data_IF_754077128151
#
_entry.id   IF_754077128151
#
_cell.length_a   1.000
_cell.length_b   1.000
_cell.length_c   1.000
_cell.angle_alpha   90.00
_cell.angle_beta   90.00
_cell.angle_gamma   90.00
#
_symmetry.space_group_name_H-M   'P 1'
#
loop_
_entity.id
_entity.type
_entity.pdbx_description
1 polymer ?
#
# COMPACT_ATOMS: atom_id res chain seq x y z
N UNK A 1 -17.41 -1.50 -71.79
CA UNK A 1 -17.78 -1.75 -70.18
C UNK A 1 -16.34 -1.39 -69.75
N UNK A 2 -16.40 -0.73 -68.80
CA UNK A 2 -15.16 -0.79 -67.79
C UNK A 2 -13.98 -0.39 -67.70
N UNK A 3 -13.55 0.49 -67.49
CA UNK A 3 -12.48 1.24 -66.98
C UNK A 3 -12.59 0.66 -65.58
N UNK A 4 -11.01 0.38 -64.65
CA UNK A 4 -10.96 0.91 -63.60
C UNK A 4 -9.36 0.42 -63.49
N UNK A 5 -8.30 1.61 -63.43
CA UNK A 5 -6.73 1.51 -62.52
C UNK A 5 -6.73 0.85 -61.81
N UNK A 6 -5.59 0.44 -61.63
CA UNK A 6 -4.78 -0.42 -60.65
C UNK A 6 -4.01 1.00 -59.99
N UNK A 7 -5.18 0.83 -58.81
CA UNK A 7 -5.19 1.64 -57.57
C UNK A 7 -3.20 1.30 -56.71
N UNK A 8 -2.64 2.55 -56.97
CA UNK A 8 -1.39 2.64 -56.20
C UNK A 8 -2.11 2.22 -54.44
N UNK A 9 -1.43 1.77 -53.93
CA UNK A 9 -1.42 1.48 -52.55
C UNK A 9 -0.42 3.13 -52.04
N UNK A 10 -1.81 3.63 -51.77
CA UNK A 10 -0.59 5.26 -50.86
C UNK A 10 -0.25 4.68 -49.73
N UNK A 11 0.85 4.83 -49.72
CA UNK A 11 1.85 4.79 -48.72
C UNK A 11 1.37 5.71 -47.80
N UNK A 12 0.86 4.98 -46.80
CA UNK A 12 -0.10 6.24 -45.52
C UNK A 12 1.37 6.84 -45.17
N UNK A 13 1.65 7.81 -45.21
CA UNK A 13 2.47 8.67 -44.60
C UNK A 13 2.63 8.42 -43.23
N UNK A 14 3.61 7.64 -42.54
CA UNK A 14 3.91 7.31 -41.58
C UNK A 14 3.92 8.37 -40.59
N UNK A 15 2.83 9.07 -40.06
CA UNK A 15 3.07 10.46 -38.98
C UNK A 15 3.69 9.66 -37.89
N UNK A 16 5.02 10.18 -37.77
CA UNK A 16 6.09 10.13 -36.93
C UNK A 16 4.91 11.03 -35.35
N UNK A 17 3.83 10.23 -35.17
CA UNK A 17 3.30 11.25 -33.57
C UNK A 17 4.11 11.56 -32.42
N UNK A 18 4.33 12.44 -32.10
CA UNK A 18 5.76 13.10 -31.29
C UNK A 18 4.93 12.57 -30.18
N UNK A 19 6.02 12.01 -29.22
CA UNK A 19 5.71 11.76 -28.14
C UNK A 19 4.28 12.46 -27.26
N UNK A 20 3.22 11.86 -26.50
CA UNK A 20 2.32 12.73 -26.23
C UNK A 20 2.53 12.80 -24.61
N UNK A 21 2.79 14.54 -24.37
CA UNK A 21 3.14 14.70 -23.50
C UNK A 21 1.83 14.14 -21.82
N UNK A 22 2.40 13.87 -20.81
CA UNK A 22 1.24 14.49 -19.37
C UNK A 22 1.95 15.21 -18.66
N UNK A 23 0.86 15.62 -18.08
CA UNK A 23 0.85 16.96 -17.11
C UNK A 23 1.75 16.87 -15.85
N UNK A 24 2.77 16.03 -15.47
CA UNK A 24 3.63 15.95 -14.78
C UNK A 24 4.03 15.04 -15.20
N UNK A 25 5.83 15.29 -14.47
CA UNK A 25 6.74 14.01 -14.80
C UNK A 25 6.65 13.32 -13.56
N UNK A 26 7.44 12.20 -13.66
CA UNK A 26 7.13 10.92 -12.63
C UNK A 26 8.35 10.43 -13.11
N UNK A 27 8.63 9.77 -11.77
CA UNK A 27 9.71 8.31 -11.49
C UNK A 27 9.14 7.22 -10.74
N UNK A 28 9.55 6.26 -11.39
CA UNK A 28 9.47 5.35 -11.16
C UNK A 28 10.59 4.46 -9.88
N UNK A 29 9.96 3.97 -8.74
CA UNK A 29 10.87 3.60 -7.88
C UNK A 29 10.93 2.07 -7.16
N UNK A 30 11.92 1.61 -6.58
CA UNK A 30 11.47 0.35 -5.79
C UNK A 30 12.24 0.10 -4.62
N UNK A 31 11.83 -0.53 -3.60
CA UNK A 31 12.66 -0.78 -2.15
C UNK A 31 12.32 -2.10 -2.08
N UNK A 32 13.43 -3.00 -1.46
CA UNK A 32 13.08 -4.25 -1.15
C UNK A 32 14.11 -4.05 0.25
N UNK A 33 12.77 -4.51 1.67
CA UNK A 33 12.84 -4.50 2.83
C UNK A 33 13.67 -5.27 2.52
N UNK A 34 14.42 -5.17 3.80
CA UNK A 34 15.96 -6.34 4.13
C UNK A 34 14.81 -6.85 5.29
N UNK A 35 14.98 -8.11 5.50
CA UNK A 35 14.08 -9.06 6.78
C UNK A 35 15.11 -9.24 7.80
N UNK A 36 15.78 -8.76 8.05
CA UNK A 36 17.67 -9.14 8.87
C UNK A 36 17.67 -7.86 9.65
N UNK A 37 18.13 -8.40 10.80
CA UNK A 37 18.91 -7.12 12.16
C UNK A 37 19.56 -6.03 11.33
N UNK A 38 19.55 -5.69 10.23
CA UNK A 38 20.71 -4.64 9.63
C UNK A 38 20.04 -3.51 9.33
N UNK A 39 19.56 -2.89 10.02
CA UNK A 39 18.81 -1.19 9.89
C UNK A 39 19.60 -0.77 8.39
N UNK A 40 19.56 -1.51 7.19
CA UNK A 40 20.36 -0.42 6.36
C UNK A 40 18.96 0.74 6.24
N UNK A 41 19.13 1.83 6.15
CA UNK A 41 18.63 2.81 6.07
C UNK A 41 17.49 2.75 4.82
N UNK A 42 16.52 3.33 4.96
CA UNK A 42 15.33 3.24 4.31
C UNK A 42 16.12 3.71 2.64
N UNK A 43 16.46 5.20 3.39
CA UNK A 43 17.04 5.94 2.06
C UNK A 43 17.78 5.24 1.25
N UNK A 44 18.82 4.44 1.86
CA UNK A 44 19.83 3.28 0.85
C UNK A 44 18.98 2.51 -0.08
N UNK A 45 18.18 2.30 0.76
CA UNK A 45 17.07 0.72 0.13
C UNK A 45 16.15 1.18 -0.95
N UNK A 46 15.69 2.32 -1.24
CA UNK A 46 15.22 3.47 -2.69
C UNK A 46 16.26 3.23 -3.50
N UNK A 47 15.59 3.14 -4.53
CA UNK A 47 16.16 2.81 -6.01
C UNK A 47 15.69 3.50 -6.73
N UNK A 48 15.83 4.58 -7.94
CA UNK A 48 15.31 4.46 -8.82
C UNK A 48 15.04 3.61 -10.18
N UNK A 49 14.26 3.90 -10.93
CA UNK A 49 14.00 2.72 -11.81
C UNK A 49 14.51 3.69 -13.13
N UNK A 50 13.27 5.22 -13.37
CA UNK A 50 13.33 6.13 -14.21
C UNK A 50 12.36 6.78 -14.31
N UNK A 51 12.64 8.21 -15.48
CA UNK A 51 11.75 9.28 -14.76
C UNK A 51 11.09 9.02 -16.60
N UNK A 52 10.17 9.41 -16.46
CA UNK A 52 8.86 10.18 -17.77
C UNK A 52 8.07 11.22 -17.95
N UNK A 53 8.30 11.79 -18.59
CA UNK A 53 7.24 12.97 -19.45
C UNK A 53 5.92 12.84 -20.60
N UNK A 54 6.12 11.51 -20.87
CA UNK A 54 5.00 11.21 -21.80
C UNK A 54 4.75 9.51 -22.30
N UNK A 55 3.60 9.84 -22.51
CA UNK A 55 2.86 8.69 -22.28
C UNK A 55 3.58 7.44 -22.92
N UNK A 56 4.25 7.44 -23.90
CA UNK A 56 5.28 6.72 -24.55
C UNK A 56 6.19 6.26 -23.43
N UNK A 57 7.19 6.90 -22.89
CA UNK A 57 8.36 6.57 -22.47
C UNK A 57 7.53 6.25 -20.74
N UNK A 58 6.34 6.41 -20.45
CA UNK A 58 6.07 5.73 -19.37
C UNK A 58 5.53 4.37 -20.09
N UNK A 59 4.93 4.14 -21.20
CA UNK A 59 5.22 2.77 -21.32
C UNK A 59 6.70 1.75 -22.09
N UNK A 60 7.17 2.05 -22.15
CA UNK A 60 9.11 2.18 -22.07
C UNK A 60 9.45 1.51 -21.12
N UNK A 61 9.30 2.21 -19.81
CA UNK A 61 9.32 1.98 -18.52
C UNK A 61 8.66 0.69 -17.94
N UNK A 62 7.17 1.21 -17.94
CA UNK A 62 6.72 0.18 -17.20
C UNK A 62 6.57 -1.10 -18.01
N UNK A 63 6.60 -1.33 -19.58
CA UNK A 63 6.88 -3.13 -19.77
C UNK A 63 8.09 -3.50 -19.50
N UNK A 64 9.24 -2.81 -19.30
CA UNK A 64 10.23 -3.61 -18.60
C UNK A 64 9.89 -3.99 -17.36
N UNK A 65 9.21 -3.45 -16.47
CA UNK A 65 9.03 -3.91 -14.92
C UNK A 65 8.35 -5.06 -14.74
N UNK A 66 9.18 -5.91 -13.80
CA UNK A 66 8.51 -7.38 -13.25
C UNK A 66 6.82 -6.98 -13.01
N UNK A 67 5.83 -7.38 -12.90
CA UNK A 67 4.67 -7.38 -12.09
C UNK A 67 4.44 -7.55 -11.22
N UNK A 68 3.97 -6.43 -10.14
CA UNK A 68 3.50 -6.89 -8.98
C UNK A 68 3.19 -7.93 -8.43
N UNK A 69 2.41 -9.17 -8.97
CA UNK A 69 2.42 -10.15 -8.45
C UNK A 69 3.72 -11.23 -8.65
N UNK A 70 4.51 -11.23 -9.44
CA UNK A 70 5.53 -11.72 -9.91
C UNK A 70 6.91 -11.04 -8.68
N UNK A 71 6.56 -10.06 -8.16
CA UNK A 71 7.67 -9.39 -7.26
C UNK A 71 8.15 -10.77 -5.80
N UNK A 72 8.93 -10.48 -5.37
CA UNK A 72 9.36 -10.90 -3.62
C UNK A 72 8.39 -10.50 -3.15
N UNK A 73 7.70 -11.25 -1.97
CA UNK A 73 7.62 -10.58 -0.89
C UNK A 73 8.38 -10.00 -0.48
N UNK A 74 8.07 -8.44 0.18
CA UNK A 74 8.73 -7.90 1.22
C UNK A 74 9.42 -6.62 0.38
N UNK A 75 8.65 -6.46 -1.16
CA UNK A 75 9.24 -5.29 -1.87
C UNK A 75 7.87 -4.39 -2.18
N UNK A 76 8.79 -3.36 -2.57
CA UNK A 76 7.63 -2.31 -2.88
C UNK A 76 7.63 -1.61 -4.51
N UNK A 77 7.01 -0.84 -5.18
CA UNK A 77 6.82 -0.33 -6.34
C UNK A 77 6.67 0.98 -5.70
N UNK A 78 6.59 2.30 -6.00
CA UNK A 78 6.57 3.48 -6.34
C UNK A 78 6.62 4.28 -7.35
N UNK A 79 5.66 5.21 -7.28
CA UNK A 79 5.37 5.72 -8.81
C UNK A 79 4.94 7.43 -8.00
N UNK A 80 5.97 8.21 -7.72
CA UNK A 80 5.85 9.58 -7.43
C UNK A 80 6.32 10.50 -8.92
N UNK A 81 5.65 12.33 -8.38
CA UNK A 81 6.05 13.59 -9.13
C UNK A 81 7.69 13.40 -8.63
N UNK A 82 8.07 13.95 -9.96
CA UNK A 82 9.49 14.40 -9.97
C UNK A 82 10.01 15.25 -8.98
N UNK A 83 11.00 14.74 -8.40
CA UNK A 83 11.26 16.06 -7.39
C UNK A 83 10.51 15.95 -5.90
N UNK A 84 9.82 14.54 -5.66
CA UNK A 84 9.59 14.20 -4.71
C UNK A 84 9.92 12.69 -4.24
N UNK A 85 10.48 12.78 -2.96
CA UNK A 85 11.02 11.43 -2.72
C UNK A 85 9.77 11.00 -2.38
N UNK A 86 9.42 9.74 -2.24
CA UNK A 86 8.76 8.72 -1.95
C UNK A 86 8.93 8.31 0.02
N UNK A 87 8.91 8.98 0.73
CA UNK A 87 9.57 9.03 1.80
C UNK A 87 8.69 10.48 2.90
N UNK A 88 8.04 10.13 4.04
CA UNK A 88 7.39 10.95 4.67
C UNK A 88 8.33 12.06 5.37
N UNK A 89 9.22 12.58 5.67
CA UNK A 89 10.58 13.20 5.67
C UNK A 89 10.55 14.05 4.19
N UNK A 90 10.10 13.97 3.13
CA UNK A 90 10.08 15.07 2.41
C UNK A 90 8.67 16.22 1.97
N UNK A 91 9.25 17.76 1.62
CA UNK A 91 8.38 18.41 2.52
C UNK A 91 7.18 18.32 1.71
N UNK A 92 6.92 17.62 0.55
CA UNK A 92 5.33 17.43 -0.38
C UNK A 92 4.89 16.44 1.00
N UNK A 93 5.78 15.31 1.32
CA UNK A 93 4.88 13.98 1.90
C UNK A 93 4.50 14.59 3.63
N UNK A 94 5.11 15.56 4.69
CA UNK A 94 5.40 15.66 6.15
C UNK A 94 3.69 16.06 6.41
N UNK A 95 3.04 16.68 6.11
CA UNK A 95 1.68 17.08 6.29
C UNK A 95 0.72 16.21 5.70
N UNK A 96 0.99 15.47 5.06
CA UNK A 96 0.22 14.60 3.84
C UNK A 96 -0.67 13.36 4.35
N UNK A 97 -0.93 12.40 4.01
CA UNK A 97 -1.55 11.03 4.19
C UNK A 97 -1.50 10.12 3.24
N UNK A 98 -2.09 8.95 3.50
CA UNK A 98 -2.47 8.31 2.40
C UNK A 98 -3.55 6.78 2.42
N UNK A 99 -4.56 6.87 1.87
CA UNK A 99 -5.64 6.04 1.25
C UNK A 99 -4.72 4.75 0.64
N UNK A 100 -5.13 4.01 1.51
CA UNK A 100 -5.05 2.31 1.57
C UNK A 100 -6.26 1.14 1.35
N UNK A 101 -5.36 0.39 0.14
CA UNK A 101 -6.79 -0.99 0.26
C UNK A 101 -5.30 -1.65 -0.02
N UNK A 102 -6.63 -2.79 1.15
CA UNK A 102 -5.70 -4.40 1.31
C UNK A 102 -6.51 -4.92 0.11
N UNK A 103 -5.54 -6.12 -0.57
CA UNK A 103 -5.95 -6.60 -1.32
C UNK A 103 -5.71 -7.94 -1.56
N UNK A 104 -6.49 -9.43 -1.84
CA UNK A 104 -5.93 -10.55 -1.73
C UNK A 104 -4.85 -10.89 -2.75
N UNK A 105 -3.89 -12.02 -2.90
CA UNK A 105 -2.73 -12.25 -3.20
C UNK A 105 -3.38 -12.70 -5.01
N UNK A 106 -2.62 -12.18 -6.05
CA UNK A 106 -2.92 -12.44 -7.34
C UNK A 106 -3.44 -11.89 -8.46
N UNK A 107 -3.80 -10.30 -7.70
CA UNK A 107 -4.58 -9.07 -8.33
C UNK A 107 -3.93 -8.35 -8.41
N UNK A 108 -3.08 -7.98 -7.72
CA UNK A 108 -2.32 -6.51 -7.41
C UNK A 108 -1.66 -5.65 -8.70
N UNK A 109 -0.97 -6.43 -9.64
CA UNK A 109 -1.10 -6.33 -10.77
C UNK A 109 -1.99 -5.52 -11.56
N UNK A 110 -3.11 -6.04 -11.03
CA UNK A 110 -3.89 -5.50 -11.70
C UNK A 110 -4.40 -3.81 -11.60
N UNK A 111 -4.37 -4.26 -9.94
CA UNK A 111 -5.09 -2.46 -9.42
C UNK A 111 -3.64 -1.95 -9.27
N UNK A 112 -2.80 -1.35 -9.62
CA UNK A 112 -1.75 -1.33 -9.72
C UNK A 112 -1.65 -0.53 -10.79
N UNK A 113 -2.12 -1.30 -12.10
CA UNK A 113 -1.96 -0.90 -13.16
C UNK A 113 -2.93 0.33 -13.54
N UNK A 114 -4.00 -0.33 -13.15
CA UNK A 114 -5.57 0.80 -13.14
C UNK A 114 -5.06 2.29 -12.16
N UNK A 115 -4.15 2.17 -11.22
CA UNK A 115 -3.86 3.09 -10.42
C UNK A 115 -3.14 4.38 -11.06
N UNK A 116 -1.79 3.53 -11.62
CA UNK A 116 -0.98 4.34 -11.99
C UNK A 116 -1.40 5.20 -13.40
N UNK A 117 -2.00 4.88 -14.27
CA UNK A 117 -2.79 5.02 -15.05
C UNK A 117 -3.74 5.66 -14.98
N UNK A 118 -4.54 6.25 -13.92
CA UNK A 118 -5.59 6.95 -13.57
C UNK A 118 -4.39 8.34 -12.85
N UNK A 119 -3.57 7.81 -12.42
CA UNK A 119 -2.73 8.93 -11.62
C UNK A 119 -2.13 9.99 -13.00
N UNK A 120 -1.39 9.35 -14.16
CA UNK A 120 -0.57 9.90 -15.04
C UNK A 120 -1.59 10.21 -16.01
N UNK A 121 -3.00 9.78 -16.12
CA UNK A 121 -4.40 10.54 -16.80
C UNK A 121 -5.06 11.66 -15.79
N UNK A 122 -4.13 11.73 -15.06
CA UNK A 122 -4.75 12.72 -14.15
C UNK A 122 -6.43 12.85 -13.62
N UNK A 123 -6.77 12.05 -13.38
CA UNK A 123 -8.25 11.41 -13.16
C UNK A 123 -8.67 11.73 -11.95
N UNK A 124 -8.08 12.15 -10.86
CA UNK A 124 -8.42 12.57 -9.60
C UNK A 124 -8.73 13.77 -9.02
N UNK A 125 -8.59 14.67 -10.25
CA UNK A 125 -9.14 16.19 -10.34
C UNK A 125 -9.40 16.59 -8.84
N UNK A 126 -7.89 17.17 -8.45
CA UNK A 126 -8.05 17.32 -6.90
C UNK A 126 -6.40 18.37 -6.92
N UNK A 127 -6.10 18.87 -8.26
CA UNK A 127 -4.91 19.73 -8.81
C UNK A 127 -3.90 18.90 -8.32
N UNK A 128 -2.57 19.91 -7.55
CA UNK A 128 -1.59 19.03 -6.94
C UNK A 128 -1.40 18.14 -5.93
N UNK A 129 -2.73 17.99 -5.19
CA UNK A 129 -2.68 17.15 -3.97
C UNK A 129 -1.72 15.31 -3.96
N UNK A 130 -1.75 15.01 -5.34
CA UNK A 130 -1.28 13.52 -5.52
C UNK A 130 -0.10 14.02 -5.29
N UNK A 131 0.99 13.56 -4.67
CA UNK A 131 2.39 13.07 -4.48
C UNK A 131 2.71 11.89 -5.34
N UNK A 132 2.36 10.27 -5.13
CA UNK A 132 2.32 9.59 -5.50
C UNK A 132 1.78 7.77 -5.16
N UNK A 133 1.95 6.99 -5.58
CA UNK A 133 1.41 5.60 -5.19
C UNK A 133 2.23 4.63 -4.98
N UNK A 134 1.87 4.29 -4.54
CA UNK A 134 2.99 2.76 -3.59
C UNK A 134 2.16 1.26 -4.09
N UNK A 135 2.51 0.20 -4.63
CA UNK A 135 2.32 -1.05 -4.25
C UNK A 135 3.02 -1.70 -3.37
N UNK A 136 2.74 -2.81 -2.54
CA UNK A 136 3.03 -3.25 -1.68
C UNK A 136 3.27 -4.80 -1.33
N UNK A 137 3.99 -5.36 -1.67
CA UNK A 137 4.11 -6.98 -1.65
C UNK A 137 3.94 -7.64 -0.77
N UNK A 138 3.14 -8.44 0.26
CA UNK A 138 3.45 -9.10 1.47
C UNK A 138 2.99 -10.01 1.29
N UNK A 139 3.51 -11.28 2.65
CA UNK A 139 3.15 -12.91 2.51
C UNK A 139 1.73 -13.03 2.29
N UNK A 140 0.72 -12.37 3.30
CA UNK A 140 -0.76 -12.62 3.15
C UNK A 140 -1.57 -12.26 2.34
N UNK A 141 -1.50 -10.55 2.18
CA UNK A 141 -2.12 -9.86 1.38
C UNK A 141 -1.01 -8.58 0.63
N UNK A 142 -1.51 -8.04 -0.86
CA UNK A 142 -0.71 -7.18 -0.96
C UNK A 142 -2.14 -5.33 -0.62
N UNK A 143 -0.71 -4.58 0.00
CA UNK A 143 -1.31 -3.49 0.04
C UNK A 143 -1.22 -2.32 -1.13
N UNK A 144 -2.21 -1.72 -1.97
CA UNK A 144 -2.05 -0.24 -2.54
C UNK A 144 -2.17 0.97 -1.87
N UNK A 145 -1.30 1.68 -2.17
CA UNK A 145 -1.22 3.22 -1.89
C UNK A 145 -1.75 4.22 -2.19
N UNK A 146 -1.87 5.40 -2.15
CA UNK A 146 -2.20 6.59 -2.92
C UNK A 146 -1.84 7.70 -1.83
N UNK A 147 -0.91 8.53 -2.26
CA UNK A 147 -0.64 9.38 -1.00
C UNK A 147 -0.84 11.04 -1.48
N UNK A 148 -0.74 11.90 -0.74
CA UNK A 148 -1.32 13.25 -1.04
C UNK A 148 -1.37 13.87 0.37
N UNK A 149 -0.96 15.47 -0.74
CA UNK A 149 0.53 16.51 0.10
C UNK A 149 -0.21 17.02 1.28
N UNK A 150 -2.14 17.10 1.82
CA UNK A 150 -2.22 17.57 2.98
C UNK A 150 -3.28 17.05 3.33
N UNK A 151 -3.44 16.84 4.53
CA UNK A 151 -4.67 15.45 5.46
C UNK A 151 -5.17 16.50 6.11
N UNK A 152 -5.28 17.67 5.86
CA UNK A 152 -6.02 19.02 5.85
C UNK A 152 -7.57 19.22 5.42
N UNK A 153 -7.16 19.40 3.87
CA UNK A 153 -7.37 19.31 2.84
C UNK A 153 -8.72 18.26 2.72
N UNK A 154 -9.69 18.26 3.76
CA UNK A 154 -11.02 17.24 3.63
C UNK A 154 -11.23 16.94 2.36
N UNK A 155 -11.73 17.69 1.11
CA UNK A 155 -12.41 17.90 -0.17
C UNK A 155 -11.62 17.18 -1.03
N UNK A 156 -10.47 17.50 -0.92
CA UNK A 156 -9.04 16.42 -1.70
C UNK A 156 -9.31 15.30 -1.46
N UNK A 157 -9.33 14.57 0.05
CA UNK A 157 -9.18 13.72 0.58
C UNK A 157 -10.12 12.75 0.13
N UNK A 158 -11.70 13.14 0.27
CA UNK A 158 -12.90 12.77 -0.46
C UNK A 158 -12.70 12.42 -1.58
N UNK A 159 -12.23 13.31 -2.29
CA UNK A 159 -11.99 13.02 -3.91
C UNK A 159 -11.41 11.88 -4.20
N UNK A 160 -10.19 11.66 -3.64
CA UNK A 160 -9.33 11.11 -3.58
C UNK A 160 -9.79 9.74 -3.71
N UNK A 161 -10.51 9.72 -2.42
CA UNK A 161 -11.05 8.26 -1.80
C UNK A 161 -12.25 7.74 -2.99
N UNK A 162 -12.86 8.04 -3.69
CA UNK A 162 -14.40 8.41 -4.26
C UNK A 162 -13.72 8.10 -5.62
N UNK A 163 -13.08 8.69 -6.01
CA UNK A 163 -12.15 8.20 -7.50
C UNK A 163 -11.29 7.09 -7.56
N UNK A 164 -10.40 7.16 -6.61
CA UNK A 164 -9.73 5.48 -6.10
C UNK A 164 -10.75 4.19 -6.09
N UNK A 165 -12.11 4.47 -5.35
CA UNK A 165 -12.88 3.55 -5.45
C UNK A 165 -13.44 3.16 -7.38
N UNK A 166 -13.76 4.32 -7.54
CA UNK A 166 -14.08 4.59 -9.05
C UNK A 166 -13.09 3.92 -10.15
N UNK A 167 -12.26 4.40 -10.11
CA UNK A 167 -10.84 3.72 -10.78
C UNK A 167 -10.72 2.06 -10.64
N UNK A 168 -10.17 1.64 -9.56
CA UNK A 168 -10.10 0.27 -9.21
C UNK A 168 -11.20 -0.34 -9.26
N UNK A 169 -12.65 -0.05 -9.31
CA UNK A 169 -13.51 -0.61 -9.93
C UNK A 169 -13.95 -1.37 -8.22
N UNK A 170 -13.57 -0.99 -6.95
CA UNK A 170 -13.50 -1.82 -5.42
C UNK A 170 -15.30 -1.61 -5.28
N UNK A 171 -15.66 -3.14 -5.06
CA UNK A 171 -17.10 -3.22 -4.57
C UNK A 171 -17.12 -2.77 -3.18
N UNK A 172 -18.43 -2.42 -2.85
CA UNK A 172 -18.57 -0.69 -1.91
C UNK A 172 -18.25 -2.09 -0.55
N UNK A 173 -18.21 -2.79 -0.22
CA UNK A 173 -17.50 -3.64 1.01
C UNK A 173 -16.22 -3.42 0.99
N UNK A 174 -15.57 -3.07 -0.23
CA UNK A 174 -14.07 -3.43 0.35
C UNK A 174 -13.78 -2.18 0.83
N UNK A 175 -13.38 -1.88 2.33
CA UNK A 175 -12.72 -0.96 3.09
C UNK A 175 -11.59 -0.11 2.27
N UNK A 176 -11.92 1.58 2.31
CA UNK A 176 -10.20 2.01 2.32
C UNK A 176 -9.97 2.80 3.16
N UNK A 177 -8.95 2.43 3.74
CA UNK A 177 -8.25 2.80 4.64
C UNK A 177 -7.78 4.42 4.93
N UNK A 178 -7.50 5.75 5.65
CA UNK A 178 -6.68 6.58 5.90
C UNK A 178 -5.62 6.53 6.57
N UNK A 179 -4.54 6.48 6.34
CA UNK A 179 -3.77 7.69 7.78
C UNK A 179 -2.69 8.61 7.35
N UNK A 180 -2.75 9.16 8.11
CA UNK A 180 -1.57 10.16 8.24
C UNK A 180 -0.21 10.21 8.26
N UNK A 181 0.24 11.28 7.63
CA UNK A 181 2.07 10.77 7.88
C UNK A 181 2.69 11.08 9.29
N UNK A 182 2.07 12.14 9.77
CA UNK A 182 2.52 12.58 10.96
C UNK A 182 2.20 11.30 12.09
N UNK A 183 0.89 10.73 12.11
CA UNK A 183 0.78 9.52 12.51
C UNK A 183 1.16 8.11 13.50
N UNK A 184 1.63 8.07 11.43
CA UNK A 184 2.77 6.70 11.27
C UNK A 184 4.02 6.93 11.99
N UNK A 185 4.28 8.10 12.31
CA UNK A 185 5.52 8.75 13.05
C UNK A 185 5.32 7.89 14.67
N UNK A 186 4.48 8.54 15.23
CA UNK A 186 3.96 8.94 16.20
C UNK A 186 3.94 7.15 16.92
N UNK A 187 3.89 5.96 16.00
CA UNK A 187 2.92 5.31 16.56
C UNK A 187 4.15 4.00 15.89
N UNK A 188 5.12 4.74 15.64
CA UNK A 188 5.76 3.83 14.18
C UNK A 188 5.35 2.67 13.10
N UNK A 189 4.37 2.93 12.50
CA UNK A 189 3.44 1.65 12.18
C UNK A 189 2.82 2.66 10.76
N UNK A 190 3.23 2.05 9.43
CA UNK A 190 2.87 2.70 8.12
C UNK A 190 1.39 1.76 8.02
N UNK A 191 0.84 0.78 8.51
CA UNK A 191 -0.60 0.06 8.14
C UNK A 191 -1.49 0.03 9.07
N UNK A 192 -0.97 0.01 10.53
CA UNK A 192 -1.70 -0.15 11.40
C UNK A 192 -2.48 1.65 12.03
N UNK A 193 -3.51 1.12 13.14
CA UNK A 193 -3.77 2.30 13.70
C UNK A 193 -4.94 3.17 12.34
N UNK A 194 -5.06 2.76 11.05
CA UNK A 194 -5.87 3.22 10.19
C UNK A 194 -7.23 3.51 10.44
N UNK A 195 -7.71 4.95 10.07
CA UNK A 195 -9.28 5.78 9.90
C UNK A 195 -10.07 4.33 9.06
N UNK A 196 -11.00 3.73 9.01
CA UNK A 196 -11.46 2.77 8.52
C UNK A 196 -12.86 3.78 7.86
N UNK A 197 -12.72 3.98 6.87
CA UNK A 197 -14.31 4.51 5.54
C UNK A 197 -14.80 3.11 4.87
N UNK A 198 -15.64 3.05 5.78
CA UNK A 198 -17.06 2.60 5.22
C UNK A 198 -18.35 3.29 4.55
N UNK A 199 -18.15 2.89 3.47
CA UNK A 199 -19.45 3.50 2.71
C UNK A 199 -21.03 3.23 3.33
N UNK A 200 -21.23 3.19 4.63
CA UNK A 200 -22.45 2.96 5.08
C UNK A 200 -23.42 4.23 4.76
N UNK A 201 -24.24 3.81 3.77
CA UNK A 201 -25.08 4.58 3.56
C UNK A 201 -26.42 3.96 4.56
N UNK A 202 -26.34 4.93 5.55
CA UNK A 202 -27.33 5.05 6.95
C UNK A 202 -27.06 5.82 7.93
N UNK A 203 -27.20 7.15 7.77
CA UNK A 203 -27.30 7.82 8.84
C UNK A 203 -28.78 8.44 8.84
N UNK A 204 -29.70 8.10 9.09
CA UNK A 204 -30.90 8.99 9.42
C UNK A 204 -30.66 9.20 10.59
N UNK A 205 -31.05 10.78 10.47
CA UNK A 205 -30.71 11.15 11.75
C UNK A 205 -31.22 10.65 13.09
N UNK A 206 -30.88 10.98 13.49
CA UNK A 206 -31.56 11.26 15.23
C UNK A 206 -31.03 12.37 16.38
N UNK A 207 -31.32 13.14 16.02
CA UNK A 207 -30.98 14.52 16.71
C UNK A 207 -31.64 14.57 18.14
N UNK A 208 -31.15 14.17 18.63
CA UNK A 208 -31.34 14.01 20.56
C UNK A 208 -31.31 15.39 20.83
N UNK A 209 -32.04 16.74 20.96
CA UNK A 209 -31.94 17.79 21.57
C UNK A 209 -32.33 17.48 23.44
N UNK A 210 -30.85 17.88 23.53
CA UNK A 210 -30.71 17.87 25.25
C UNK A 210 -31.72 19.19 25.79
N UNK A 211 -32.37 19.78 25.98
CA UNK A 211 -32.76 21.46 26.35
C UNK A 211 -32.18 21.07 28.04
N UNK A 212 -31.39 21.70 28.34
CA UNK A 212 -31.27 22.10 29.70
C UNK A 212 -32.18 23.43 29.75
N UNK A 213 -32.92 23.02 30.73
CA UNK A 213 -33.58 24.33 31.23
C UNK A 213 -33.53 24.21 32.76
N UNK A 214 -33.24 25.29 33.24
CA UNK A 214 -32.91 25.48 34.60
C UNK A 214 -34.80 25.63 35.40
N UNK A 215 -34.66 25.14 36.69
CA UNK A 215 -35.47 25.88 37.61
C UNK A 215 -34.78 25.25 38.98
N UNK A 216 -35.23 25.89 40.22
CA UNK A 216 -34.58 25.96 41.21
C UNK A 216 -35.63 25.21 42.36
N UNK A 217 -35.02 24.88 42.85
CA UNK A 217 -36.09 24.72 44.62
C UNK A 217 -35.32 24.53 46.03
N UNK A 218 -35.12 25.61 46.67
CA UNK A 218 -34.67 25.49 48.00
C UNK A 218 -35.22 24.85 49.00
N UNK A 219 -35.00 24.02 49.76
CA UNK A 219 -35.55 23.95 51.25
C UNK A 219 -34.50 23.66 52.44
N UNK A 220 -34.49 24.81 53.30
CA UNK A 220 -33.71 24.98 55.10
C UNK A 220 -34.29 23.37 55.57
N UNK A 221 -33.75 23.00 56.96
CA UNK A 221 -32.37 23.55 57.52
C UNK A 221 -32.65 22.44 58.94
N UNK A 222 -31.60 22.68 59.99
CA UNK A 222 -31.56 22.50 61.38
C UNK A 222 -30.65 21.17 61.72
N UNK A 223 -30.43 21.15 62.79
CA UNK A 223 -29.44 21.09 63.93
C UNK A 223 -28.95 20.06 64.70
N UNK A 224 -27.88 20.10 65.03
CA UNK A 224 -26.89 19.24 66.70
C UNK A 224 -27.28 17.33 66.40
N UNK A 225 -26.44 16.96 66.97
CA UNK A 225 -25.03 17.23 67.70
C UNK A 225 -24.71 15.61 68.46
N UNK A 226 -23.62 16.18 69.01
CA UNK A 226 -22.52 15.22 70.25
C UNK A 226 -21.87 13.87 69.80
N UNK A 227 -21.02 13.60 69.99
CA UNK A 227 -20.07 12.67 71.05
C UNK A 227 -19.73 10.91 70.09
N UNK A 228 -18.16 10.85 71.00
CA UNK A 228 -17.76 9.78 70.88
C UNK A 228 -16.65 9.42 69.97
N UNK A 229 -15.04 9.80 69.97
CA UNK A 229 -14.26 9.09 70.93
C UNK A 229 -13.83 8.26 70.14
N UNK A 230 -12.50 7.64 69.79
CA UNK A 230 -11.21 6.70 70.03
C UNK A 230 -11.71 5.12 70.06
N UNK A 231 -10.66 4.59 68.93
CA UNK A 231 -9.70 3.82 69.24
C UNK A 231 -9.06 3.25 68.00
N UNK A 232 -7.88 3.05 67.95
CA UNK A 232 -6.78 2.54 67.35
C UNK A 232 -6.78 1.42 66.37
N UNK A 233 -6.18 1.35 65.73
CA UNK A 233 -5.61 -0.20 65.30
C UNK A 233 -5.43 -0.71 63.61
N UNK A 234 -4.72 -0.37 62.90
CA UNK A 234 -3.45 -0.61 62.63
C UNK A 234 -3.08 -2.39 62.31
N UNK A 235 -2.57 -2.74 61.10
CA UNK A 235 -1.71 -3.46 60.91
C UNK A 235 -2.47 -4.62 59.54
N UNK A 236 -2.52 -5.53 58.31
CA UNK A 236 -1.28 -5.23 57.71
C UNK A 236 -1.77 -6.59 56.24
N UNK A 237 -1.22 -6.45 55.23
CA UNK A 237 -1.25 -7.60 54.50
C UNK A 237 -1.40 -9.05 54.32
N UNK A 238 -2.70 -9.53 53.50
CA UNK A 238 -2.08 -10.60 52.71
C UNK A 238 -2.39 -10.39 51.51
N UNK A 239 -1.70 -11.37 50.11
CA UNK A 239 -2.01 -11.31 48.85
C UNK A 239 -2.66 -13.11 49.27
N UNK A 240 -3.75 -13.29 48.23
CA UNK A 240 -3.52 -14.76 47.41
C UNK A 240 -4.35 -14.84 46.72
N UNK A 241 -3.83 -15.54 45.52
CA UNK A 241 -4.57 -16.00 44.18
C UNK A 241 -6.05 -16.43 43.92
N UNK A 242 -6.02 -16.37 42.58
CA UNK A 242 -7.27 -17.12 41.97
C UNK A 242 -8.67 -17.07 41.90
N UNK A 243 -9.53 -16.60 40.76
CA UNK A 243 -9.58 -17.88 40.05
C UNK A 243 -10.29 -17.17 38.84
N UNK A 244 -9.63 -17.45 37.45
CA UNK A 244 -10.47 -18.07 35.92
C UNK A 244 -11.90 -17.97 35.77
N UNK A 245 -12.16 -17.75 34.52
CA UNK A 245 -13.33 -18.04 33.85
C UNK A 245 -13.14 -16.60 32.64
N UNK A 246 -13.92 -16.95 31.02
CA UNK A 246 -13.87 -18.07 30.44
C UNK A 246 -13.36 -18.12 28.85
N UNK A 247 -12.49 -18.80 28.08
CA UNK A 247 -12.20 -19.32 26.77
C UNK A 247 -13.62 -19.80 26.04
N UNK A 248 -13.91 -19.34 25.07
CA UNK A 248 -14.67 -19.73 24.31
C UNK A 248 -13.76 -20.25 23.07
N UNK A 249 -14.09 -21.09 22.87
CA UNK A 249 -12.88 -22.34 21.95
C UNK A 249 -14.11 -22.61 20.59
N UNK A 250 -13.39 -22.32 19.43
CA UNK A 250 -14.19 -22.69 18.37
C UNK A 250 -12.95 -23.70 17.69
N UNK A 251 -13.16 -24.65 17.74
CA UNK A 251 -12.15 -25.95 17.02
C UNK A 251 -13.07 -26.19 15.82
N UNK A 252 -12.63 -26.12 14.68
CA UNK A 252 -12.99 -26.95 13.19
C UNK A 252 -11.56 -27.37 12.77
N UNK A 253 -11.46 -28.66 12.93
CA UNK A 253 -10.97 -29.79 12.62
C UNK A 253 -10.55 -29.69 11.37
N UNK A 254 -9.92 -30.16 9.97
CA UNK A 254 -9.90 -30.24 8.57
C UNK A 254 -9.02 -31.15 8.10
N UNK A 255 -9.25 -32.33 7.75
CA UNK A 255 -8.64 -33.53 7.33
C UNK A 255 -8.06 -32.92 6.16
N UNK A 256 -6.98 -33.47 5.54
CA UNK A 256 -6.23 -33.71 5.18
C UNK A 256 -6.39 -34.73 3.76
N UNK A 257 -6.51 -34.99 2.55
CA UNK A 257 -6.25 -35.98 1.54
C UNK A 257 -4.99 -35.70 1.00
N UNK A 258 -4.13 -37.51 1.39
CA UNK A 258 -2.82 -37.62 0.68
C UNK A 258 -3.20 -38.23 -0.97
N UNK A 259 -2.46 -37.71 -1.52
CA UNK A 259 -2.35 -38.09 -2.75
C UNK A 259 -0.89 -38.82 -2.97
N UNK A 260 -0.56 -39.80 -2.87
CA UNK A 260 0.38 -40.65 -3.99
C UNK A 260 0.83 -40.50 -5.05
N UNK A 261 2.34 -39.77 -5.08
CA UNK A 261 2.67 -39.42 -6.23
C UNK A 261 3.61 -41.05 -7.11
N UNK A 262 3.19 -41.68 -7.82
CA UNK A 262 4.11 -42.51 -7.89
C UNK A 262 4.80 -42.42 -9.69
N UNK A 263 6.07 -42.21 -9.42
CA UNK A 263 7.34 -42.44 -10.18
C UNK A 263 7.93 -43.56 -10.38
N UNK A 264 8.02 -43.45 -11.26
CA UNK A 264 8.83 -44.82 -11.98
C UNK A 264 10.53 -44.70 -11.79
N UNK A 265 10.89 -45.97 -10.98
CA UNK A 265 12.42 -45.87 -11.41
C UNK A 265 13.35 -45.60 -13.29
N UNK A 266 14.24 -45.45 -13.31
CA UNK A 266 15.28 -45.80 -14.06
C UNK A 266 16.89 -45.82 -13.43
N UNK A 267 17.18 -46.48 -14.00
CA UNK A 267 18.77 -46.92 -13.65
C UNK A 267 19.40 -47.55 -14.62
N UNK A 268 20.24 -46.68 -14.56
CA UNK A 268 21.82 -46.88 -15.39
C UNK A 268 21.94 -46.71 -16.99
N UNK A 269 22.84 -46.25 -17.59
CA UNK A 269 24.36 -46.62 -17.06
C UNK A 269 25.48 -45.91 -18.30
N UNK A 270 26.65 -46.16 -17.71
CA UNK A 270 27.95 -45.61 -17.84
C UNK A 270 28.13 -45.92 -19.69
N UNK A 271 28.92 -44.82 -20.19
CA UNK A 271 30.22 -45.05 -20.75
C UNK A 271 31.18 -43.55 -21.34
N UNK A 272 32.42 -43.95 -21.20
CA UNK A 272 33.28 -43.39 -21.89
C UNK A 272 33.74 -42.55 -23.11
N UNK A 273 34.08 -41.85 -23.88
CA UNK A 273 35.84 -42.03 -23.95
C UNK A 273 36.44 -39.94 -24.87
N UNK A 274 37.38 -39.86 -24.43
CA UNK A 274 38.65 -39.64 -25.15
C UNK A 274 38.35 -37.95 -25.71
N UNK A 275 38.74 -37.09 -25.95
CA UNK A 275 40.32 -36.48 -24.90
C UNK A 275 40.87 -35.60 -26.53
N UNK A 276 41.30 -34.23 -26.22
CA UNK A 276 41.94 -33.50 -27.15
C UNK A 276 42.45 -32.69 -26.60
N UNK A 277 43.71 -32.54 -25.99
CA UNK A 277 44.49 -31.48 -25.65
C UNK A 277 45.17 -30.26 -26.80
N UNK A 278 45.03 -28.60 -26.63
CA UNK A 278 46.00 -27.88 -26.88
C UNK A 278 45.75 -26.65 -26.21
N UNK A 279 46.93 -26.36 -25.99
CA UNK A 279 47.50 -24.99 -25.26
C UNK A 279 47.89 -23.38 -25.53
N UNK A 280 47.13 -22.57 -25.12
CA UNK A 280 47.88 -20.93 -24.91
C UNK A 280 48.48 -20.16 -25.81
N UNK A 281 48.67 -19.18 -25.95
CA UNK A 281 49.02 -18.31 -24.99
C UNK A 281 48.30 -16.50 -25.22
N UNK A 282 48.91 -15.44 -24.26
CA UNK A 282 47.88 -14.70 -23.69
C UNK A 282 47.76 -13.22 -23.98
N UNK A 283 47.86 -12.31 -23.27
CA UNK A 283 46.86 -10.82 -23.25
C UNK A 283 48.51 -10.27 -23.41
N UNK A 284 47.90 -9.25 -24.88
CA UNK A 284 49.47 -8.05 -24.69
C UNK A 284 48.65 -6.49 -25.08
N UNK A 285 48.47 -5.72 -23.59
CA UNK A 285 48.30 -4.20 -24.07
C UNK A 285 48.95 -3.14 -23.13
N UNK A 286 49.93 -2.82 -23.52
CA UNK A 286 50.51 -2.26 -22.68
C UNK A 286 51.77 -1.16 -23.27
N UNK A 287 51.57 0.04 -23.95
CA UNK A 287 52.08 1.15 -24.25
C UNK A 287 51.02 2.45 -24.51
N UNK A 288 51.16 3.28 -23.11
CA UNK A 288 51.55 4.83 -23.36
C UNK A 288 50.36 5.26 -22.33
#
# INVERSE_FOLDING_TARGET
MTDEKRGGWKEAAEKTTGDTPIQNMYSFWYIKRNTGNKAESYEKSIKELGEFKTVQCFWRVYNHLVRPNDLPNTMDYHLFKTGIKPMWEDAANRRGGKWMVRIRKGIASRYWEDLVLAIIGEQFDVGNEICGAVVSIRYNEDIISLWNRNADNNEACYRIRDTMRKVLNLPQFVALEYKRHDTSLSDNSSFRNTTLWRSDKNQDGNNSRNNGRSSSNQKDSSSAGSSGRFSRDRFEKSASMSSSQSRNSWSRENKRPVFKSASMGAENESQEHHGSTASSPPNAWETK
#
